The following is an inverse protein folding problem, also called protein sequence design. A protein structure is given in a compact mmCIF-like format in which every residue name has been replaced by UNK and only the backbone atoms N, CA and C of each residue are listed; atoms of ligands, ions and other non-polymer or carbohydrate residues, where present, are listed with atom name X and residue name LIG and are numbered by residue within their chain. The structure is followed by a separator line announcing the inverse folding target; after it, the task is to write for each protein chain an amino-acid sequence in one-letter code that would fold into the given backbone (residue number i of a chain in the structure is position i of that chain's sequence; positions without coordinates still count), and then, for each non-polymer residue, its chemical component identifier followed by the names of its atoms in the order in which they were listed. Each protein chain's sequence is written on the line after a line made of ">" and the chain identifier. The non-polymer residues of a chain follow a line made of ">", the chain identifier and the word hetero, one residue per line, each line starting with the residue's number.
data_IF_481412656343
#
_entry.id   IF_481412656343
#
_cell.length_a   1.000
_cell.length_b   1.000
_cell.length_c   1.000
_cell.angle_alpha   90.00
_cell.angle_beta   90.00
_cell.angle_gamma   90.00
#
_symmetry.space_group_name_H-M   'P 1'
#
loop_
_entity.id
_entity.type
_entity.pdbx_description
1 polymer ?
#
# COMPACT_ATOMS: atom_id res chain seq x y z
N UNK A 1 27.34 6.25 7.92
CA UNK A 1 25.59 6.24 7.86
C UNK A 1 25.35 4.76 7.27
N UNK A 2 24.28 3.99 7.69
CA UNK A 2 23.68 2.67 6.87
C UNK A 2 22.76 3.49 6.00
N UNK A 3 23.25 3.47 4.44
CA UNK A 3 22.23 3.85 3.61
C UNK A 3 21.14 2.65 3.81
N UNK A 4 20.32 2.43 4.66
CA UNK A 4 18.88 1.50 3.97
C UNK A 4 17.92 1.98 2.85
N UNK A 5 18.14 1.61 1.68
CA UNK A 5 17.16 1.84 0.58
C UNK A 5 15.72 1.91 1.31
N UNK A 6 15.21 3.21 1.56
CA UNK A 6 13.67 3.16 1.58
C UNK A 6 13.51 2.60 0.15
N UNK A 7 12.30 1.06 0.04
CA UNK A 7 11.67 1.23 -0.96
C UNK A 7 10.46 1.96 -1.46
N UNK A 8 9.72 2.40 -2.31
CA UNK A 8 8.32 2.96 -2.76
C UNK A 8 8.21 1.62 -3.13
N UNK A 9 6.29 1.80 -2.50
CA UNK A 9 5.79 0.47 -2.88
C UNK A 9 4.32 1.20 -3.39
N UNK A 10 4.19 1.23 -4.85
CA UNK A 10 2.91 1.69 -5.40
C UNK A 10 2.21 0.64 -5.87
N UNK A 11 0.69 0.82 -5.57
CA UNK A 11 -0.36 0.23 -5.95
C UNK A 11 -1.51 0.89 -6.22
N UNK A 12 -1.88 -0.18 -7.52
CA UNK A 12 -3.06 1.05 -8.18
C UNK A 12 -3.81 -0.51 -8.22
N UNK A 13 -5.21 -0.05 -7.41
CA UNK A 13 -6.57 -0.86 -7.38
C UNK A 13 -7.64 -0.47 -8.26
N UNK A 14 -8.37 -0.48 -9.11
CA UNK A 14 -9.93 -0.29 -9.61
C UNK A 14 -10.51 -0.27 -8.27
N UNK A 15 -11.92 0.81 -8.77
CA UNK A 15 -13.06 0.82 -7.66
C UNK A 15 -14.17 -0.44 -7.94
N UNK A 16 -13.79 -0.59 -9.15
CA UNK A 16 -14.54 -2.04 -9.37
C UNK A 16 -13.91 -3.21 -8.59
N UNK A 17 -13.00 -3.42 -8.67
CA UNK A 17 -12.02 -4.40 -8.15
C UNK A 17 -12.24 -4.52 -6.17
N UNK A 18 -12.29 -2.80 -5.58
CA UNK A 18 -12.83 -2.46 -4.24
C UNK A 18 -14.11 -3.22 -3.96
N UNK A 19 -14.24 -4.32 -3.28
CA UNK A 19 -15.28 -4.49 -2.91
C UNK A 19 -16.06 -3.31 -1.48
N UNK A 20 -17.17 -3.21 -1.13
CA UNK A 20 -17.44 -2.43 0.09
C UNK A 20 -16.45 -2.33 1.26
N UNK A 21 -15.95 -3.06 1.24
CA UNK A 21 -14.74 -3.08 2.54
C UNK A 21 -13.20 -2.88 1.95
N UNK A 22 -13.20 -3.05 0.80
CA UNK A 22 -11.66 -3.89 0.07
C UNK A 22 -10.87 -2.70 0.18
N UNK A 23 -11.55 -1.39 0.34
CA UNK A 23 -10.36 -0.31 0.70
C UNK A 23 -9.51 -0.22 2.06
N UNK A 24 -10.51 -0.67 3.23
CA UNK A 24 -9.64 -0.82 4.64
C UNK A 24 -9.43 -2.15 4.31
N UNK A 25 -9.39 -3.33 3.85
CA UNK A 25 -8.76 -4.30 3.67
C UNK A 25 -7.89 -4.04 3.25
N UNK A 26 -6.89 -3.32 2.44
CA UNK A 26 -6.04 -2.68 1.61
C UNK A 26 -5.10 -1.58 2.20
N UNK A 27 -5.60 -0.47 2.98
CA UNK A 27 -5.11 0.38 3.76
C UNK A 27 -4.66 -0.62 5.24
N UNK A 28 -5.03 -1.93 5.43
CA UNK A 28 -4.57 -2.69 6.65
C UNK A 28 -3.22 -3.56 5.95
N UNK A 29 -3.66 -3.93 5.07
CA UNK A 29 -2.72 -4.70 4.57
C UNK A 29 -1.38 -3.88 4.08
N UNK A 30 -1.58 -2.75 3.54
CA UNK A 30 -0.05 -1.59 3.01
C UNK A 30 0.65 -1.07 4.39
N UNK A 31 -0.20 -1.23 5.65
CA UNK A 31 0.31 -0.85 6.98
C UNK A 31 1.30 -1.61 7.48
N UNK A 32 0.49 -2.92 7.26
CA UNK A 32 1.53 -4.01 7.63
C UNK A 32 2.53 -4.02 6.94
N UNK A 33 2.72 -4.33 5.62
CA UNK A 33 3.71 -4.03 4.57
C UNK A 33 4.87 -2.95 4.97
N UNK A 34 4.59 -1.91 4.84
CA UNK A 34 5.45 -0.33 5.07
C UNK A 34 5.70 -0.73 6.88
N UNK A 35 5.21 -1.33 7.83
CA UNK A 35 6.13 -1.86 8.86
C UNK A 35 6.98 -2.83 8.75
N UNK A 36 6.73 -3.47 8.63
CA UNK A 36 7.90 -4.91 7.98
C UNK A 36 8.91 -4.76 7.10
N UNK A 37 8.66 -3.88 6.24
CA UNK A 37 9.90 -4.03 5.05
C UNK A 37 10.74 -2.06 5.17
N UNK A 38 10.01 -1.02 5.97
CA UNK A 38 10.33 -0.23 6.30
C UNK A 38 10.38 0.68 4.49
N UNK A 39 9.12 0.42 3.97
CA UNK A 39 9.04 1.47 3.02
C UNK A 39 8.14 1.88 2.80
N UNK A 40 7.64 3.35 2.26
CA UNK A 40 6.49 3.95 1.62
C UNK A 40 5.45 3.53 1.11
N UNK A 41 4.51 3.10 1.35
CA UNK A 41 3.26 2.67 0.80
C UNK A 41 2.42 3.66 -0.18
N UNK A 42 1.95 3.97 -1.20
CA UNK A 42 1.43 4.50 -1.74
C UNK A 42 0.14 3.75 -2.83
N UNK A 43 -1.52 3.61 -2.00
CA UNK A 43 -2.73 3.12 -2.67
C UNK A 43 -3.10 4.25 -3.58
N UNK A 44 -3.27 3.74 -4.51
CA UNK A 44 -4.24 4.69 -5.93
C UNK A 44 -5.08 3.88 -6.40
N UNK A 45 -6.04 4.72 -6.08
CA UNK A 45 -7.72 4.15 -6.30
C UNK A 45 -7.88 4.75 -7.77
N UNK A 46 -7.96 3.97 -9.02
CA UNK A 46 -8.88 4.48 -10.52
C UNK A 46 -10.48 3.97 -10.17
N UNK A 47 -11.03 5.50 -10.47
CA UNK A 47 -11.86 5.15 -10.61
C UNK A 47 -12.61 4.45 -11.84
#
# INVERSE_FOLDING_TARGET
>A
MNWVPKFDVNVEVSMKALGEDGLELWIERLAKIQKEYSCNCTLSVKS
#
